data_IF_786574379968
#
_entry.id   IF_786574379968
#
_cell.length_a   1.000
_cell.length_b   1.000
_cell.length_c   1.000
_cell.angle_alpha   90.00
_cell.angle_beta   90.00
_cell.angle_gamma   90.00
#
_symmetry.space_group_name_H-M   'P 1'
#
loop_
_entity.id
_entity.type
_entity.pdbx_description
1 polymer ?
#
# COMPACT_ATOMS: atom_id res chain seq x y z
N UNK A 1 6.87 -17.42 7.63
CA UNK A 1 7.69 -16.74 8.70
C UNK A 1 6.74 -16.88 9.97
N UNK A 2 7.38 -17.25 11.36
CA UNK A 2 7.02 -17.06 12.55
C UNK A 2 7.01 -15.99 13.20
N UNK A 3 6.61 -15.50 14.27
CA UNK A 3 5.93 -14.27 14.84
C UNK A 3 8.06 -13.87 15.24
N UNK A 4 8.74 -14.74 15.57
CA UNK A 4 9.96 -14.64 16.33
C UNK A 4 10.91 -14.26 14.96
N UNK A 5 11.05 -14.90 13.87
CA UNK A 5 11.63 -14.92 12.63
C UNK A 5 11.19 -13.11 12.27
N UNK A 6 9.57 -13.01 12.27
CA UNK A 6 9.66 -11.46 11.84
C UNK A 6 10.43 -10.68 12.75
N UNK A 7 10.54 -10.77 13.78
CA UNK A 7 10.85 -9.46 15.02
C UNK A 7 12.51 -9.55 14.52
N UNK A 8 12.29 -11.07 14.58
CA UNK A 8 14.28 -10.77 14.45
C UNK A 8 14.95 -9.97 13.08
N UNK A 9 14.04 -10.20 11.84
CA UNK A 9 13.96 -9.62 10.48
C UNK A 9 14.40 -8.08 10.90
N UNK A 10 13.05 -7.33 11.64
CA UNK A 10 13.09 -6.37 11.99
C UNK A 10 14.26 -5.38 12.79
N UNK A 11 14.21 -6.97 13.67
CA UNK A 11 16.00 -5.78 14.69
C UNK A 11 16.96 -5.78 13.91
N UNK A 12 17.29 -6.86 12.68
CA UNK A 12 18.33 -6.87 12.39
C UNK A 12 18.30 -5.61 11.33
N UNK A 13 17.76 -5.55 10.64
CA UNK A 13 17.47 -4.24 9.52
C UNK A 13 17.46 -3.13 10.60
N UNK A 14 16.93 -2.90 12.11
CA UNK A 14 17.31 -1.77 12.55
C UNK A 14 18.14 -1.60 13.14
N UNK A 15 19.42 -2.85 13.03
CA UNK A 15 20.68 -2.52 13.94
C UNK A 15 21.91 -2.19 12.59
N UNK A 16 20.63 -2.02 11.18
CA UNK A 16 21.67 -1.90 9.76
C UNK A 16 21.04 -0.09 9.29
N UNK A 17 20.54 0.35 10.23
CA UNK A 17 20.28 1.84 9.96
C UNK A 17 18.98 1.90 8.76
N UNK A 18 18.14 0.86 8.78
CA UNK A 18 17.28 0.67 7.69
C UNK A 18 16.02 1.49 7.94
N UNK A 19 15.56 2.86 7.70
CA UNK A 19 14.92 3.60 7.72
C UNK A 19 13.35 3.38 7.71
N UNK A 20 13.27 1.89 6.79
CA UNK A 20 11.67 1.69 6.43
C UNK A 20 11.57 0.28 5.68
N UNK A 21 10.47 0.25 6.11
CA UNK A 21 10.52 -1.63 5.72
C UNK A 21 9.09 -1.63 5.34
N UNK A 22 8.91 -2.76 4.25
CA UNK A 22 7.53 -2.86 3.78
C UNK A 22 7.17 -4.65 4.08
N UNK A 23 6.40 -4.69 4.63
CA UNK A 23 5.78 -6.14 5.08
C UNK A 23 4.55 -6.10 4.61
N UNK A 24 4.56 -7.41 3.89
CA UNK A 24 3.30 -8.32 3.67
C UNK A 24 2.43 -8.93 4.65
N UNK A 25 1.33 -8.29 4.71
CA UNK A 25 0.11 -9.35 5.77
C UNK A 25 -0.25 -9.28 5.58
N UNK A 26 -0.15 -11.28 5.26
CA UNK A 26 -1.17 -12.13 4.55
C UNK A 26 -2.47 -11.89 5.53
N UNK A 27 -3.46 -12.36 5.23
CA UNK A 27 -4.99 -12.66 5.38
C UNK A 27 -4.88 -13.65 7.04
N UNK A 28 -3.90 -14.77 6.32
CA UNK A 28 -3.34 -15.83 7.39
C UNK A 28 -2.33 -15.43 8.70
N UNK A 29 -1.49 -14.67 8.50
CA UNK A 29 -0.44 -14.07 9.14
C UNK A 29 -1.37 -13.51 9.75
N UNK A 30 -2.25 -12.22 9.66
CA UNK A 30 -2.73 -11.45 10.40
C UNK A 30 -3.68 -12.34 11.82
N UNK A 31 -4.47 -13.41 10.85
CA UNK A 31 -5.54 -14.27 11.62
C UNK A 31 -4.39 -15.03 12.51
N UNK A 32 -3.84 -15.77 12.86
CA UNK A 32 -2.33 -16.51 13.52
C UNK A 32 -1.42 -15.53 14.03
N UNK A 33 -1.68 -14.00 14.36
CA UNK A 33 -0.94 -13.04 15.24
C UNK A 33 0.37 -12.86 14.79
N UNK A 34 0.84 -13.51 13.78
CA UNK A 34 2.63 -13.42 13.32
C UNK A 34 2.93 -12.03 13.50
N UNK A 35 2.11 -10.72 13.48
CA UNK A 35 2.84 -9.57 12.90
C UNK A 35 1.95 -8.31 14.04
N UNK A 36 1.43 -9.05 15.21
CA UNK A 36 0.71 -7.84 16.25
C UNK A 36 1.76 -7.54 16.93
N UNK A 37 3.16 -7.92 16.86
CA UNK A 37 4.23 -7.11 17.35
C UNK A 37 5.16 -6.10 16.64
N UNK A 38 4.77 -6.05 15.06
CA UNK A 38 5.17 -5.14 14.09
C UNK A 38 4.11 -4.21 14.06
N UNK A 39 4.20 -3.07 14.82
CA UNK A 39 3.14 -1.82 14.73
C UNK A 39 3.46 -0.66 13.48
N UNK A 40 3.04 -1.06 12.78
CA UNK A 40 2.95 -0.01 11.74
C UNK A 40 2.52 1.14 11.15
N UNK A 41 4.13 1.90 10.80
CA UNK A 41 2.90 3.71 9.92
C UNK A 41 1.93 3.95 9.54
N UNK A 42 1.80 2.89 8.44
CA UNK A 42 0.48 2.79 7.58
C UNK A 42 0.52 1.51 7.10
N UNK A 43 -0.67 0.93 7.60
CA UNK A 43 -1.57 -0.14 7.17
C UNK A 43 -2.32 0.21 5.52
N UNK A 44 -1.85 -0.90 4.21
CA UNK A 44 -2.66 -0.21 3.09
C UNK A 44 -3.38 -1.60 2.57
N UNK A 45 -4.57 -1.37 2.54
CA UNK A 45 -6.11 -1.88 1.87
C UNK A 45 -6.04 -1.36 0.68
N UNK A 46 -5.64 -2.64 -0.56
CA UNK A 46 -5.44 -3.11 -1.82
C UNK A 46 -6.35 -3.22 -2.81
N UNK A 47 -7.24 -4.16 -2.22
CA UNK A 47 -8.17 -5.25 -2.87
C UNK A 47 -8.42 -6.76 -2.15
N UNK A 48 -9.71 -6.87 -2.17
CA UNK A 48 -9.96 -8.47 -1.68
C UNK A 48 -11.10 -8.96 -2.78
N UNK A 49 -10.06 -9.92 -3.62
CA UNK A 49 -11.41 -11.04 -4.41
C UNK A 49 -11.46 -12.20 -3.58
N UNK A 50 -11.98 -13.22 -4.54
CA UNK A 50 -11.95 -14.61 -3.87
C UNK A 50 -10.59 -15.07 -3.94
N UNK A 51 -10.32 -15.40 -3.36
CA UNK A 51 -8.77 -16.66 -2.87
C UNK A 51 -8.98 -17.27 -1.85
N UNK A 52 -7.82 -18.44 -1.22
CA UNK A 52 -8.03 -19.09 -0.08
C UNK A 52 -9.19 -19.30 0.98
N UNK A 53 -10.13 -19.39 0.16
CA UNK A 53 -11.47 -19.86 0.87
C UNK A 53 -11.63 -21.36 1.61
N UNK A 54 -10.73 -22.27 1.60
CA UNK A 54 -10.64 -23.41 1.96
C UNK A 54 -9.79 -22.70 3.16
N UNK A 55 -9.20 -21.74 3.50
CA UNK A 55 -8.59 -21.66 4.96
C UNK A 55 -9.58 -20.43 5.47
N UNK A 56 -10.30 -20.31 4.74
CA UNK A 56 -11.33 -19.03 5.69
C UNK A 56 -12.73 -19.54 5.84
N UNK A 57 -13.12 -20.45 4.97
CA UNK A 57 -14.69 -20.73 4.90
C UNK A 57 -15.62 -20.00 4.19
N UNK A 58 -15.52 -18.56 4.94
CA UNK A 58 -16.09 -17.21 3.68
C UNK A 58 -14.98 -16.05 3.31
N UNK A 59 -15.94 -15.67 2.51
CA UNK A 59 -15.63 -14.18 2.30
C UNK A 59 -15.54 -13.40 3.52
N UNK A 60 -16.61 -13.40 4.01
CA UNK A 60 -16.52 -12.47 5.00
C UNK A 60 -15.41 -12.82 6.00
N UNK A 61 -15.46 -14.09 6.42
CA UNK A 61 -14.44 -14.31 7.24
C UNK A 61 -12.94 -13.60 6.45
N UNK A 62 -12.77 -13.99 5.68
CA UNK A 62 -11.27 -13.73 4.70
C UNK A 62 -11.35 -12.20 5.22
N UNK A 63 -12.06 -11.61 4.50
CA UNK A 63 -12.54 -10.02 4.68
C UNK A 63 -12.16 -9.67 5.68
N UNK A 64 -12.57 -10.40 7.52
CA UNK A 64 -12.60 -9.72 8.86
C UNK A 64 -10.61 -10.15 9.48
N UNK A 65 -10.46 -11.13 8.58
CA UNK A 65 -8.89 -11.46 8.85
C UNK A 65 -8.22 -10.28 8.09
N UNK A 66 -8.30 -10.11 7.08
CA UNK A 66 -7.14 -8.79 6.18
C UNK A 66 -7.55 -7.63 7.51
N UNK A 67 -8.69 -7.12 7.63
CA UNK A 67 -9.40 -6.22 8.39
C UNK A 67 -8.64 -6.19 9.68
N UNK A 68 -8.32 -6.80 9.94
CA UNK A 68 -7.30 -6.97 11.83
C UNK A 68 -6.04 -6.01 12.07
N UNK A 69 -5.48 -5.53 10.30
CA UNK A 69 -4.48 -4.67 10.06
C UNK A 69 -4.45 -3.34 10.71
N UNK A 70 -6.41 -2.88 10.56
CA UNK A 70 -6.31 -2.32 10.65
C UNK A 70 -7.42 -1.74 11.89
N UNK A 71 -7.19 -2.80 13.30
CA UNK A 71 -7.87 -2.83 14.45
C UNK A 71 -6.78 -2.28 14.98
N UNK A 72 -5.81 -1.83 15.29
CA UNK A 72 -4.86 -1.29 16.01
C UNK A 72 -3.70 -1.63 15.72
N UNK A 73 -2.76 -2.69 14.88
CA UNK A 73 -1.73 -2.60 14.04
C UNK A 73 -1.45 -1.79 13.36
N UNK A 74 -2.04 -0.77 13.19
CA UNK A 74 -1.19 0.64 12.21
C UNK A 74 -1.43 1.56 12.84
N UNK A 75 -0.76 2.87 12.79
CA UNK A 75 -1.19 4.20 12.92
C UNK A 75 -2.04 4.86 11.83
N UNK A 76 -1.89 4.91 11.08
CA UNK A 76 -2.82 5.46 9.55
C UNK A 76 -3.02 4.45 8.64
N UNK A 77 -4.54 4.49 8.06
CA UNK A 77 -4.86 3.78 6.55
C UNK A 77 -4.45 4.38 5.32
N UNK A 78 -4.57 3.55 4.13
CA UNK A 78 -4.43 3.82 3.24
C UNK A 78 -5.31 2.55 2.04
N UNK A 79 -6.50 3.57 2.04
CA UNK A 79 -7.60 2.68 1.57
C UNK A 79 -7.66 2.77 0.00
N UNK A 80 -7.94 1.56 -1.10
CA UNK A 80 -9.05 1.97 -2.59
C UNK A 80 -10.52 1.87 -2.05
N UNK A 81 -10.89 2.76 -2.35
CA UNK A 81 -12.18 3.42 -2.26
C UNK A 81 -12.84 2.30 -3.42
N UNK A 82 -12.47 2.08 -4.17
CA UNK A 82 -12.73 1.38 -5.63
C UNK A 82 -13.53 -0.03 -5.02
N UNK A 83 -12.77 -0.54 -4.16
CA UNK A 83 -13.25 -2.09 -3.44
C UNK A 83 -14.40 -1.82 -1.76
N UNK A 84 -15.66 -2.46 -2.40
CA UNK A 84 -16.64 -2.18 -1.01
C UNK A 84 -16.09 -3.11 0.37
N UNK A 85 -14.91 -4.18 -0.15
CA UNK A 85 -14.57 -4.89 1.19
C UNK A 85 -13.62 -4.01 2.18
N UNK A 86 -12.88 -3.06 1.64
CA UNK A 86 -12.18 -1.92 2.37
C UNK A 86 -13.16 -0.78 3.12
N UNK A 87 -15.20 -0.85 3.12
CA UNK A 87 -15.51 0.24 3.16
C UNK A 87 -16.05 0.29 4.87
N UNK A 88 -15.33 -0.83 5.45
CA UNK A 88 -15.42 -0.84 7.09
C UNK A 88 -13.80 -0.37 7.42
N UNK A 89 -13.11 0.03 7.00
CA UNK A 89 -11.78 0.66 7.98
C UNK A 89 -11.91 1.86 8.11
N UNK A 90 -12.61 2.94 7.31
CA UNK A 90 -13.34 4.12 8.58
C UNK A 90 -13.62 3.97 9.49
N UNK A 91 -14.65 2.86 9.63
CA UNK A 91 -15.45 3.12 11.10
C UNK A 91 -14.07 2.38 12.28
N UNK A 92 -13.16 1.46 11.72
CA UNK A 92 -12.12 1.13 12.85
C UNK A 92 -11.18 2.21 12.99
N UNK A 93 -10.95 3.05 12.20
CA UNK A 93 -9.94 3.80 12.31
C UNK A 93 -10.40 5.48 11.85
N UNK A 94 -11.23 5.91 12.66
CA UNK A 94 -12.15 7.21 12.38
C UNK A 94 -10.77 8.27 12.17
N UNK A 95 -11.07 9.02 11.35
CA UNK A 95 -9.73 10.33 11.18
C UNK A 95 -8.62 9.98 10.93
N UNK A 96 -8.31 8.75 10.62
CA UNK A 96 -6.62 8.16 10.41
C UNK A 96 -6.43 7.50 9.07
N UNK A 97 -7.95 7.41 7.82
CA UNK A 97 -8.03 7.07 6.44
C UNK A 97 -7.50 8.29 5.48
N UNK A 98 -6.74 7.42 4.66
CA UNK A 98 -6.76 8.09 3.53
C UNK A 98 -7.02 7.27 2.45
N UNK A 99 -7.88 7.84 1.49
CA UNK A 99 -8.61 6.95 0.21
C UNK A 99 -7.79 7.01 -1.10
N UNK A 100 -7.80 5.91 -1.62
CA UNK A 100 -7.20 6.16 -3.15
C UNK A 100 -8.27 5.58 -4.17
N UNK A 101 -8.69 6.10 -5.30
CA UNK A 101 -9.15 5.34 -5.86
C UNK A 101 -9.08 5.44 -7.50
N UNK A 102 -9.20 4.57 -8.75
CA UNK A 102 -9.01 4.37 -10.07
C UNK A 102 -10.57 5.27 -10.69
N UNK A 103 -12.00 4.64 -10.09
CA UNK A 103 -12.88 4.86 -10.74
C UNK A 103 -13.82 5.67 -9.32
N UNK A 104 -14.14 5.26 -8.53
CA UNK A 104 -14.70 6.14 -7.16
C UNK A 104 -14.32 7.65 -6.79
N UNK A 105 -14.95 8.35 -6.18
CA UNK A 105 -14.67 9.52 -5.37
C UNK A 105 -13.78 9.32 -4.50
N UNK A 106 -12.38 9.72 -3.93
CA UNK A 106 -11.41 9.96 -3.11
C UNK A 106 -10.47 10.63 -2.64
N UNK A 107 -9.77 10.90 -1.67
CA UNK A 107 -8.30 11.41 -1.51
C UNK A 107 -7.53 12.18 -2.84
N UNK A 108 -7.38 10.58 -3.01
CA UNK A 108 -6.64 10.88 -4.55
C UNK A 108 -7.15 10.07 -5.10
N UNK A 109 -7.03 10.09 -6.56
CA UNK A 109 -7.61 10.08 -7.88
C UNK A 109 -6.41 9.99 -8.77
N UNK A 110 -6.20 8.39 -9.66
CA UNK A 110 -5.21 8.10 -10.48
C UNK A 110 -6.16 8.32 -11.80
N UNK A 111 -6.01 9.58 -12.85
CA UNK A 111 -6.59 9.65 -14.35
C UNK A 111 -5.67 9.52 -15.51
N UNK A 112 -6.17 9.37 -16.59
CA UNK A 112 -5.03 9.30 -17.73
C UNK A 112 -4.14 8.16 -17.41
N UNK A 113 -4.79 6.97 -16.67
CA UNK A 113 -3.57 6.21 -16.51
C UNK A 113 -2.98 5.08 -17.62
N UNK A 114 -1.79 4.94 -18.47
CA UNK A 114 -1.23 4.68 -19.08
C UNK A 114 -0.24 3.53 -18.85
N UNK A 115 -0.35 1.99 -18.96
CA UNK A 115 1.14 1.28 -18.05
C UNK A 115 1.14 0.69 -19.81
N UNK A 116 2.70 0.52 -20.44
CA UNK A 116 3.45 -0.33 -20.91
C UNK A 116 4.71 -0.27 -20.49
N UNK A 117 5.25 -1.19 -21.70
CA UNK A 117 6.86 -2.07 -21.23
C UNK A 117 7.72 -0.76 -21.04
N UNK A 118 7.59 0.34 -21.25
CA UNK A 118 8.37 1.37 -20.26
C UNK A 118 8.01 2.01 -18.93
N UNK A 119 6.88 1.35 -18.74
CA UNK A 119 6.48 1.71 -16.96
C UNK A 119 5.27 2.18 -17.09
N UNK A 120 4.59 3.02 -16.01
CA UNK A 120 3.60 3.36 -15.63
C UNK A 120 3.42 5.13 -15.37
N UNK A 121 2.24 5.43 -16.30
CA UNK A 121 1.87 7.58 -16.34
C UNK A 121 0.78 7.13 -16.09
N UNK A 122 0.23 8.25 -15.28
CA UNK A 122 -0.99 8.69 -15.09
C UNK A 122 -1.29 10.65 -14.13
N UNK A 123 -1.97 10.80 -14.04
CA UNK A 123 -2.55 12.05 -13.23
C UNK A 123 -2.78 12.03 -12.05
N UNK A 124 -2.17 12.16 -11.34
CA UNK A 124 -2.99 12.07 -9.71
C UNK A 124 -3.33 13.38 -9.27
N UNK A 125 -4.48 13.30 -8.81
CA UNK A 125 -5.19 14.65 -8.38
C UNK A 125 -5.68 14.28 -6.62
N UNK A 126 -5.26 15.71 -6.35
CA UNK A 126 -5.94 15.64 -4.55
C UNK A 126 -6.19 17.08 -4.63
N UNK A 127 -6.93 17.21 -3.77
CA UNK A 127 -7.68 18.57 -3.37
C UNK A 127 -7.51 19.49 -4.12
N UNK A 128 -8.33 19.44 -5.43
CA UNK A 128 -8.50 19.92 -6.30
C UNK A 128 -6.99 20.40 -7.22
N UNK A 129 -5.72 19.88 -6.87
CA UNK A 129 -4.90 20.20 -7.57
C UNK A 129 -4.37 19.12 -8.43
N UNK A 130 -3.39 18.59 -9.65
CA UNK A 130 -3.08 18.04 -10.16
C UNK A 130 -1.74 17.68 -10.61
N UNK A 131 -1.23 16.19 -10.79
CA UNK A 131 -0.17 16.00 -11.07
C UNK A 131 0.38 15.36 -11.94
N UNK A 132 1.22 14.89 -12.98
CA UNK A 132 1.30 13.90 -13.53
C UNK A 132 2.33 13.17 -13.01
N UNK A 133 2.60 11.82 -12.69
CA UNK A 133 3.31 10.93 -12.33
C UNK A 133 3.45 9.76 -13.14
N UNK A 134 4.92 9.28 -13.30
CA UNK A 134 5.33 8.17 -14.12
C UNK A 134 6.13 7.60 -13.57
N UNK A 135 6.02 6.17 -13.38
CA UNK A 135 7.26 5.00 -12.44
C UNK A 135 7.76 4.63 -14.00
N UNK A 136 8.92 4.82 -14.16
CA UNK A 136 10.03 4.12 -15.00
C UNK A 136 9.99 2.12 -14.38
N UNK A 137 9.52 1.36 -15.61
CA UNK A 137 10.13 0.25 -15.19
C UNK A 137 11.30 0.09 -15.19
N UNK A 138 11.98 -1.19 -14.65
CA UNK A 138 13.06 -1.70 -14.94
C UNK A 138 12.98 -2.36 -15.98
N UNK A 139 14.33 -2.01 -17.17
CA UNK A 139 14.67 -2.73 -18.58
C UNK A 139 14.57 -4.45 -17.92
N UNK A 140 13.81 -4.82 -17.49
CA UNK A 140 13.73 -6.00 -17.16
C UNK A 140 13.70 -7.43 -18.08
N UNK A 141 14.46 -7.54 -18.80
CA UNK A 141 13.89 -8.87 -20.11
C UNK A 141 12.98 -9.87 -19.30
N UNK A 142 11.86 -10.50 -19.55
CA UNK A 142 10.83 -11.37 -19.73
C UNK A 142 10.46 -11.27 -18.00
N UNK A 143 9.45 -10.64 -18.36
CA UNK A 143 8.45 -10.76 -17.84
C UNK A 143 7.07 -9.91 -18.18
N UNK A 144 5.94 -10.34 -18.78
CA UNK A 144 4.70 -10.28 -19.16
C UNK A 144 4.01 -10.49 -18.26
N UNK A 145 2.98 -10.29 -17.26
CA UNK A 145 1.94 -10.02 -16.40
C UNK A 145 1.93 -8.62 -15.87
N UNK A 146 0.64 -7.66 -16.42
CA UNK A 146 0.20 -7.10 -15.81
C UNK A 146 -1.08 -7.37 -15.07
N UNK A 147 -0.90 -7.72 -13.83
CA UNK A 147 -2.22 -8.17 -12.80
C UNK A 147 -2.85 -6.83 -12.56
N UNK A 148 -3.95 -6.97 -12.05
CA UNK A 148 -4.95 -5.45 -11.77
C UNK A 148 -4.55 -5.26 -10.57
N UNK A 149 -3.42 -5.97 -9.68
CA UNK A 149 -3.29 -5.80 -8.13
C UNK A 149 -1.70 -4.57 -8.95
N UNK A 150 -0.78 -4.55 -9.98
CA UNK A 150 0.12 -3.91 -10.26
C UNK A 150 -0.50 -2.43 -10.29
N UNK A 151 -1.64 -1.79 -10.78
CA UNK A 151 -2.23 -0.45 -10.75
C UNK A 151 -2.55 -0.07 -9.52
N UNK A 152 -3.24 -0.60 -8.49
CA UNK A 152 -3.86 -0.26 -7.20
C UNK A 152 -2.35 0.09 -6.15
N UNK A 153 -1.00 -0.76 -6.53
CA UNK A 153 0.12 -1.05 -6.02
C UNK A 153 0.63 0.05 -5.77
N UNK A 154 0.99 0.24 -7.55
CA UNK A 154 1.58 1.37 -7.83
C UNK A 154 1.28 2.95 -7.33
N UNK A 155 -0.27 3.09 -7.61
CA UNK A 155 -0.93 4.08 -6.67
C UNK A 155 -1.09 4.76 -5.40
N UNK A 156 -1.36 3.46 -4.91
CA UNK A 156 -0.87 3.26 -3.23
C UNK A 156 0.57 3.63 -2.60
N UNK A 157 1.72 3.27 -3.72
CA UNK A 157 2.84 3.76 -3.34
C UNK A 157 3.02 5.17 -3.62
N UNK A 158 2.72 6.17 -4.57
CA UNK A 158 2.64 7.45 -4.88
C UNK A 158 1.74 8.11 -3.79
N UNK A 159 0.61 7.33 -3.51
CA UNK A 159 -0.50 8.15 -2.19
C UNK A 159 0.80 8.30 -0.96
N UNK A 160 1.68 6.91 -0.54
CA UNK A 160 2.15 6.74 0.23
C UNK A 160 3.33 7.83 0.46
N UNK A 161 3.85 7.94 -0.56
CA UNK A 161 4.85 8.53 -0.54
C UNK A 161 4.59 10.60 -0.70
N UNK A 162 3.20 10.78 -0.89
CA UNK A 162 2.71 12.13 -1.34
C UNK A 162 2.59 12.33 0.17
N UNK A 163 1.79 11.86 1.15
CA UNK A 163 1.51 11.47 2.45
C UNK A 163 2.79 11.21 3.79
N UNK A 164 3.64 10.83 3.33
CA UNK A 164 4.86 10.94 4.39
C UNK A 164 5.73 12.01 3.58
N UNK A 165 5.81 12.41 2.20
CA UNK A 165 6.66 13.56 2.18
C UNK A 165 5.87 14.84 3.02
N UNK A 166 4.64 15.29 2.88
CA UNK A 166 3.67 16.32 3.35
C UNK A 166 3.92 16.41 5.36
N UNK A 167 4.18 15.01 5.81
CA UNK A 167 4.42 14.75 6.98
C UNK A 167 5.66 15.68 7.65
N UNK A 168 6.76 15.58 6.61
CA UNK A 168 8.43 16.19 6.98
C UNK A 168 8.62 17.18 6.83
N UNK A 169 7.79 18.01 5.49
CA UNK A 169 7.87 19.34 5.22
C UNK A 169 6.25 20.20 4.89
N UNK A 170 5.78 21.21 5.35
CA UNK A 170 4.81 21.86 5.42
C UNK A 170 4.41 22.40 3.69
N UNK A 171 5.30 21.97 2.57
CA UNK A 171 4.46 22.00 1.32
C UNK A 171 4.29 20.72 1.03
N UNK A 172 3.22 21.01 0.06
CA UNK A 172 2.25 19.75 -0.64
C UNK A 172 3.72 19.73 -2.08
N UNK A 173 4.78 19.44 -1.60
CA UNK A 173 5.92 19.02 -2.56
C UNK A 173 5.69 17.12 -3.47
N UNK A 174 4.92 17.93 -4.43
CA UNK A 174 4.72 17.42 -5.55
C UNK A 174 5.79 17.08 -6.73
N UNK A 175 6.89 16.13 -5.97
CA UNK A 175 7.93 15.70 -6.56
C UNK A 175 7.25 15.03 -7.85
N UNK A 176 7.98 15.07 -9.79
CA UNK A 176 7.51 14.17 -10.19
C UNK A 176 8.48 13.34 -10.70
N UNK A 177 9.08 12.69 -9.36
CA UNK A 177 9.93 11.86 -9.56
C UNK A 177 9.39 10.75 -8.58
N UNK A 178 8.90 9.97 -9.09
CA UNK A 178 8.67 8.91 -7.91
C UNK A 178 9.86 7.67 -7.84
N UNK A 179 10.56 7.86 -8.11
CA UNK A 179 12.11 7.34 -8.59
C UNK A 179 11.90 5.59 -7.11
N UNK A 180 12.10 4.77 -8.36
CA UNK A 180 12.33 3.38 -7.16
C UNK A 180 13.44 3.24 -5.87
N UNK A 181 13.57 2.56 -5.01
CA UNK A 181 14.31 2.63 -4.15
C UNK A 181 15.54 0.98 -5.01
N UNK A 182 16.39 1.91 -5.63
CA UNK A 182 17.64 1.45 -6.03
C UNK A 182 18.89 1.54 -5.32
N UNK A 183 19.13 0.95 -4.14
CA UNK A 183 20.14 1.03 -3.12
C UNK A 183 21.62 0.53 -3.62
N UNK A 184 22.31 1.05 -4.31
CA UNK A 184 23.76 1.11 -4.98
C UNK A 184 24.48 2.66 -3.92
N UNK A 185 24.90 1.84 -2.92
CA UNK A 185 26.08 2.31 -2.17
C UNK A 185 27.10 2.21 -2.69
N UNK A 186 28.04 3.19 -3.25
CA UNK A 186 29.52 3.26 -3.72
C UNK A 186 30.40 2.47 -2.25
#
# INVERSE_FOLDING_TARGET
>A
MSPPEAAYLLGYMRDRGTGTVVLEATSMGLLTHRVDHAFADVGVFTNLTQDHLDDHGTMENYRDAELRLFQGLCRRAVVNADDPAGAGIAALMPGAVTTYALDAEADYRATDLTMDAFGTRFTLQAAGQSAFASLSGAPSGSLPRTYSSGRLTTIASCVLRAITTTASSSALGFSSRCGTYGGTKM
#
